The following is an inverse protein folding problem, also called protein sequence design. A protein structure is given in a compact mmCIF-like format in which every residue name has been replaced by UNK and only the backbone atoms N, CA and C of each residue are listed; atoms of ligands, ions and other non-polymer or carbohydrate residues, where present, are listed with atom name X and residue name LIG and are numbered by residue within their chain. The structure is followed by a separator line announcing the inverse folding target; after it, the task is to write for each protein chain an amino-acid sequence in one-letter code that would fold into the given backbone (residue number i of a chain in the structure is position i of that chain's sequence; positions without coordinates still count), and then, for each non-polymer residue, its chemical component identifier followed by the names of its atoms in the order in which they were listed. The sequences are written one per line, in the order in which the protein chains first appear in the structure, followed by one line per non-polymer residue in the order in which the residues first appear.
data_IF_977314239223
#
_entry.id   IF_977314239223
#
_cell.length_a   1.000
_cell.length_b   1.000
_cell.length_c   1.000
_cell.angle_alpha   90.00
_cell.angle_beta   90.00
_cell.angle_gamma   90.00
#
_symmetry.space_group_name_H-M   'P 1'
#
loop_
_entity.id
_entity.type
_entity.pdbx_description
1 polymer ?
#
# COMPACT_ATOMS: atom_id res chain seq x y z
N UNK A 1 -22.64 -28.04 2.14
CA UNK A 1 -22.86 -28.19 3.66
C UNK A 1 -23.65 -28.84 4.38
N UNK A 2 -23.59 -30.39 5.07
CA UNK A 2 -24.46 -31.19 5.05
C UNK A 2 -25.47 -30.65 6.55
N UNK A 3 -26.53 -31.10 5.96
CA UNK A 3 -27.33 -30.42 7.34
C UNK A 3 -27.28 -30.89 7.99
N UNK A 4 -26.99 -31.97 8.77
CA UNK A 4 -26.61 -31.88 10.12
C UNK A 4 -25.29 -31.01 10.61
N UNK A 5 -24.82 -30.72 9.92
CA UNK A 5 -23.84 -29.88 10.92
C UNK A 5 -24.43 -27.73 10.76
N UNK A 6 -25.54 -27.88 10.29
CA UNK A 6 -26.43 -26.38 10.33
C UNK A 6 -27.37 -26.95 11.53
N UNK A 7 -27.76 -28.34 12.27
CA UNK A 7 -28.39 -28.59 12.93
C UNK A 7 -27.80 -28.56 14.34
N UNK A 8 -26.32 -28.98 14.26
CA UNK A 8 -25.43 -29.14 15.11
C UNK A 8 -25.08 -27.65 15.55
N UNK A 9 -24.83 -26.84 14.56
CA UNK A 9 -24.81 -25.70 15.14
C UNK A 9 -25.85 -24.77 15.95
N UNK A 10 -27.11 -24.73 15.48
CA UNK A 10 -28.47 -24.10 16.28
C UNK A 10 -28.92 -25.14 17.02
N UNK A 11 -28.62 -26.60 17.01
CA UNK A 11 -28.71 -26.83 18.80
C UNK A 11 -27.53 -25.97 19.73
N UNK A 12 -26.35 -25.86 19.21
CA UNK A 12 -25.21 -25.54 20.38
C UNK A 12 -25.97 -24.18 20.83
N UNK A 13 -25.98 -23.04 19.67
CA UNK A 13 -26.41 -21.62 19.57
C UNK A 13 -27.39 -21.77 20.69
N UNK A 14 -28.77 -22.78 20.50
CA UNK A 14 -29.93 -22.55 20.90
C UNK A 14 -29.19 -23.00 22.68
N UNK A 15 -28.99 -23.74 22.91
CA UNK A 15 -28.39 -24.44 24.18
C UNK A 15 -27.27 -23.02 24.68
N UNK A 16 -26.41 -22.29 23.93
CA UNK A 16 -25.86 -21.20 24.80
C UNK A 16 -26.78 -20.19 25.09
N UNK A 17 -28.19 -20.05 24.33
CA UNK A 17 -28.98 -19.33 24.41
C UNK A 17 -29.76 -19.31 25.71
N UNK A 18 -29.92 -20.34 26.05
CA UNK A 18 -30.83 -21.17 27.09
C UNK A 18 -30.05 -20.86 28.25
N UNK A 19 -28.73 -20.62 27.88
CA UNK A 19 -27.94 -20.75 29.24
C UNK A 19 -27.91 -19.63 29.91
N UNK A 20 -27.43 -18.58 28.67
CA UNK A 20 -27.48 -17.35 29.04
C UNK A 20 -28.75 -16.48 29.69
N UNK A 21 -29.53 -17.38 29.08
CA UNK A 21 -30.97 -16.53 29.28
C UNK A 21 -31.23 -17.35 31.14
N UNK A 22 -31.04 -18.01 31.27
CA UNK A 22 -30.66 -18.59 32.94
C UNK A 22 -29.66 -18.05 33.86
N UNK A 23 -28.92 -17.52 33.00
CA UNK A 23 -27.70 -16.68 34.04
C UNK A 23 -28.22 -15.34 33.84
N UNK A 24 -28.78 -15.02 33.16
CA UNK A 24 -28.89 -13.59 33.08
C UNK A 24 -30.34 -13.01 33.51
N UNK A 25 -31.49 -13.94 33.06
CA UNK A 25 -32.70 -13.32 32.87
C UNK A 25 -33.21 -12.83 34.42
N UNK A 26 -34.24 -11.87 34.14
CA UNK A 26 -34.33 -10.34 35.23
C UNK A 26 -35.02 -11.11 35.91
N UNK A 27 -35.79 -12.31 35.90
CA UNK A 27 -36.88 -12.95 37.04
C UNK A 27 -36.41 -14.23 37.85
N UNK A 28 -34.93 -15.06 36.74
CA UNK A 28 -34.44 -16.04 37.10
C UNK A 28 -33.21 -16.70 37.91
N UNK A 29 -32.67 -15.00 37.38
CA UNK A 29 -30.93 -15.14 38.01
C UNK A 29 -30.49 -15.84 38.87
N UNK A 30 -29.76 -16.71 38.79
CA UNK A 30 -29.06 -18.03 40.09
C UNK A 30 -28.66 -16.74 40.89
N UNK A 31 -28.15 -17.13 42.11
CA UNK A 31 -27.90 -16.18 43.23
C UNK A 31 -26.14 -16.09 42.79
N UNK A 32 -25.88 -14.44 43.10
CA UNK A 32 -24.54 -13.63 42.99
C UNK A 32 -23.51 -14.84 43.08
N UNK A 33 -23.66 -15.77 44.30
CA UNK A 33 -22.85 -16.96 44.44
C UNK A 33 -22.55 -17.58 43.64
N UNK A 34 -23.18 -18.24 42.51
CA UNK A 34 -23.37 -19.17 41.78
C UNK A 34 -22.83 -18.21 40.14
N UNK A 35 -23.00 -17.08 40.61
CA UNK A 35 -22.22 -16.36 39.27
C UNK A 35 -20.82 -16.32 39.42
N UNK A 36 -20.80 -16.02 40.87
CA UNK A 36 -19.08 -15.70 41.10
C UNK A 36 -18.48 -16.95 41.09
N UNK A 37 -18.67 -18.27 41.36
CA UNK A 37 -18.25 -19.90 41.36
C UNK A 37 -18.35 -20.15 39.36
N UNK A 38 -19.11 -19.60 38.58
CA UNK A 38 -19.52 -20.12 37.53
C UNK A 38 -18.09 -18.84 36.83
N UNK A 39 -18.30 -17.70 37.02
CA UNK A 39 -17.39 -17.08 36.23
C UNK A 39 -15.64 -17.02 36.82
N UNK A 40 -15.36 -17.92 38.09
CA UNK A 40 -14.08 -18.41 38.44
C UNK A 40 -14.17 -19.81 37.92
N UNK A 41 -14.98 -20.61 37.35
CA UNK A 41 -14.65 -21.43 36.93
C UNK A 41 -13.78 -21.46 35.61
N UNK A 42 -14.99 -20.54 34.52
CA UNK A 42 -14.57 -20.05 33.49
C UNK A 42 -13.62 -19.44 32.96
N UNK A 43 -12.89 -18.48 34.43
CA UNK A 43 -11.56 -18.55 34.30
C UNK A 43 -10.39 -19.16 34.25
N UNK A 44 -10.64 -20.13 34.98
CA UNK A 44 -9.79 -21.50 35.15
C UNK A 44 -9.73 -22.09 33.60
N UNK A 45 -10.89 -22.46 33.09
CA UNK A 45 -10.49 -22.76 31.89
C UNK A 45 -10.69 -21.79 30.22
N UNK A 46 -10.75 -20.48 30.79
CA UNK A 46 -10.08 -19.32 29.80
C UNK A 46 -8.59 -19.51 30.16
N UNK A 47 -7.45 -19.91 29.13
CA UNK A 47 -6.02 -19.61 29.53
C UNK A 47 -5.54 -18.81 30.03
N UNK A 48 -4.85 -18.98 31.17
CA UNK A 48 -4.32 -17.51 32.38
C UNK A 48 -3.97 -16.77 31.43
N UNK A 49 -4.09 -15.40 31.76
CA UNK A 49 -3.93 -14.56 31.05
C UNK A 49 -2.21 -14.33 30.99
N UNK A 50 -1.93 -14.54 29.77
CA UNK A 50 -0.79 -14.81 29.30
C UNK A 50 0.12 -13.43 29.76
N UNK A 51 1.41 -13.52 30.61
CA UNK A 51 2.08 -12.55 30.91
C UNK A 51 1.67 -11.52 29.46
N UNK A 52 1.78 -10.12 30.01
CA UNK A 52 1.71 -9.09 28.73
C UNK A 52 3.26 -9.50 28.20
N UNK A 53 3.00 -10.15 27.40
CA UNK A 53 4.08 -10.29 26.17
C UNK A 53 3.92 -8.68 25.79
N UNK A 54 5.24 -8.45 26.12
CA UNK A 54 5.53 -6.91 25.59
C UNK A 54 5.86 -7.10 23.61
N UNK A 55 5.00 -6.88 23.55
CA UNK A 55 4.94 -7.50 22.12
C UNK A 55 5.72 -6.10 22.01
N UNK A 56 7.32 -6.34 21.33
CA UNK A 56 8.22 -5.55 21.07
C UNK A 56 7.97 -4.03 19.92
N UNK A 57 8.09 -3.04 20.12
CA UNK A 57 7.38 -2.01 19.06
C UNK A 57 7.69 -2.45 17.74
N UNK A 58 6.68 -2.12 17.20
CA UNK A 58 6.94 -2.81 15.35
C UNK A 58 8.16 -1.67 15.30
N UNK A 59 9.21 -2.21 14.47
CA UNK A 59 10.42 -2.52 13.48
C UNK A 59 10.61 -2.89 12.29
N UNK A 60 11.15 -1.97 11.54
CA UNK A 60 11.16 -2.45 10.45
C UNK A 60 13.11 -2.36 10.14
N UNK A 61 13.55 -2.95 9.14
CA UNK A 61 14.95 -2.72 8.74
C UNK A 61 15.68 -1.11 8.31
N UNK A 62 16.76 -1.25 8.83
CA UNK A 62 17.22 0.01 8.64
C UNK A 62 17.16 0.51 7.20
N UNK A 63 17.54 -0.47 6.03
CA UNK A 63 17.23 -0.34 4.59
C UNK A 63 16.20 -0.03 4.30
N UNK A 64 15.15 -0.28 4.61
CA UNK A 64 13.74 0.18 4.56
C UNK A 64 13.49 1.66 4.94
N UNK A 65 13.79 1.91 6.36
CA UNK A 65 14.00 3.11 6.75
C UNK A 65 14.58 3.97 5.84
N UNK A 66 15.81 3.92 5.63
CA UNK A 66 16.28 4.81 4.69
C UNK A 66 15.85 4.80 3.57
N UNK A 67 15.58 3.59 2.58
CA UNK A 67 14.45 4.42 1.93
C UNK A 67 13.13 5.03 1.62
N UNK A 68 12.40 4.33 2.74
CA UNK A 68 11.42 5.48 3.21
C UNK A 68 11.94 6.72 3.67
N UNK A 69 12.81 7.19 3.83
CA UNK A 69 13.35 8.52 4.06
C UNK A 69 13.78 9.35 2.68
N UNK A 70 14.42 8.29 1.82
CA UNK A 70 14.49 8.67 0.78
C UNK A 70 13.44 8.96 -0.16
N UNK A 71 12.23 8.41 -0.24
CA UNK A 71 10.81 8.39 -0.89
C UNK A 71 10.43 9.95 0.03
N UNK A 72 10.29 10.08 1.12
CA UNK A 72 10.03 11.69 1.86
C UNK A 72 10.77 12.70 1.18
N UNK A 73 11.69 12.40 0.98
CA UNK A 73 13.19 13.97 0.32
C UNK A 73 12.38 13.65 -1.06
N UNK A 74 12.06 13.14 -1.85
CA UNK A 74 12.11 12.86 -2.80
C UNK A 74 10.77 13.37 -3.46
N UNK A 75 9.81 13.16 -2.87
CA UNK A 75 8.54 14.05 -2.68
C UNK A 75 8.61 15.29 -2.92
N UNK A 76 9.15 15.61 -1.38
CA UNK A 76 8.91 17.32 -0.96
C UNK A 76 9.82 18.14 -1.88
N UNK A 77 11.16 17.27 -2.85
CA UNK A 77 11.85 18.34 -3.87
C UNK A 77 11.07 18.05 -5.38
N UNK A 78 10.00 17.14 -5.35
CA UNK A 78 8.64 17.48 -6.59
C UNK A 78 7.92 18.29 -6.50
N UNK A 79 7.32 18.46 -5.10
CA UNK A 79 6.32 19.57 -4.70
C UNK A 79 7.17 20.83 -4.78
N UNK A 80 8.43 20.55 -4.57
CA UNK A 80 8.79 22.23 -4.59
C UNK A 80 9.84 22.67 -6.22
N UNK A 81 9.71 22.06 -7.32
CA UNK A 81 9.71 22.18 -8.25
C UNK A 81 8.80 22.63 -8.94
N UNK A 82 9.35 23.39 -10.20
CA UNK A 82 8.18 23.72 -11.26
C UNK A 82 7.99 22.82 -12.40
N UNK A 83 6.56 22.74 -12.28
CA UNK A 83 6.10 22.06 -13.48
C UNK A 83 6.65 20.44 -13.51
N UNK A 84 5.80 19.81 -14.43
CA UNK A 84 6.19 18.45 -15.13
C UNK A 84 7.75 18.08 -15.00
N UNK A 85 7.54 17.08 -13.72
CA UNK A 85 9.40 16.28 -13.97
C UNK A 85 9.03 15.15 -13.14
N UNK A 86 10.62 14.21 -13.23
CA UNK A 86 10.59 12.74 -12.94
C UNK A 86 11.84 13.21 -11.68
N UNK A 87 11.61 12.17 -11.09
CA UNK A 87 12.99 11.97 -9.66
C UNK A 87 13.10 10.91 -9.19
N UNK A 88 14.27 10.51 -9.18
CA UNK A 88 14.53 9.22 -8.53
C UNK A 88 14.71 8.65 -7.40
N UNK A 89 13.69 8.11 -6.42
CA UNK A 89 13.55 7.83 -4.82
C UNK A 89 15.02 6.35 -4.96
N UNK A 90 15.06 5.74 -5.51
CA UNK A 90 15.94 4.67 -5.58
C UNK A 90 15.07 3.29 -5.52
N UNK A 91 14.10 3.17 -5.19
CA UNK A 91 12.92 2.00 -5.49
C UNK A 91 12.88 1.35 -3.76
N UNK A 92 12.56 0.15 -3.87
CA UNK A 92 12.11 -0.44 -2.74
C UNK A 92 12.72 -2.00 -2.36
N UNK A 93 13.83 -2.33 -1.64
CA UNK A 93 14.48 -3.39 -1.69
C UNK A 93 13.14 -4.50 -1.27
N UNK A 94 12.97 -5.88 -1.15
CA UNK A 94 12.32 -6.77 -0.91
C UNK A 94 11.20 -6.74 0.14
N UNK A 95 10.31 -5.95 0.75
CA UNK A 95 9.83 -5.23 1.48
C UNK A 95 9.42 -6.54 2.25
N UNK A 96 8.98 -7.60 2.08
CA UNK A 96 8.83 -8.91 2.76
C UNK A 96 10.23 -9.30 3.69
N UNK A 97 10.85 -9.13 3.24
CA UNK A 97 12.35 -9.85 4.00
C UNK A 97 12.35 -9.26 5.43
N UNK A 98 12.86 -10.03 6.54
CA UNK A 98 13.51 -9.50 7.99
C UNK A 98 11.95 -8.65 8.49
N UNK A 99 10.72 -9.45 8.84
CA UNK A 99 9.52 -8.41 9.80
C UNK A 99 8.76 -7.88 8.65
N UNK A 100 8.32 -7.68 7.67
CA UNK A 100 7.88 -7.66 6.72
C UNK A 100 7.58 -5.70 6.95
N UNK A 101 7.46 -4.96 5.87
CA UNK A 101 7.00 -3.85 5.87
C UNK A 101 5.92 -3.40 4.65
N UNK A 102 4.93 -2.20 5.14
CA UNK A 102 4.07 -2.07 4.25
C UNK A 102 3.82 -0.28 4.65
N UNK A 103 3.83 0.33 3.56
CA UNK A 103 3.87 1.76 3.17
C UNK A 103 1.99 2.19 2.81
N UNK A 104 1.43 3.15 3.72
CA UNK A 104 0.46 3.19 3.45
C UNK A 104 -0.31 4.74 2.86
N UNK A 105 -0.29 5.17 2.04
CA UNK A 105 -0.45 6.74 1.48
C UNK A 105 -1.97 6.87 1.73
N UNK A 106 -2.58 7.96 2.20
CA UNK A 106 -4.03 8.00 2.02
C UNK A 106 -4.35 9.69 1.89
N UNK A 107 -5.14 10.08 1.59
CA UNK A 107 -5.46 11.35 0.84
C UNK A 107 -6.77 11.67 1.65
N UNK A 108 -6.92 12.71 2.16
CA UNK A 108 -8.06 13.12 2.74
C UNK A 108 -8.22 14.69 1.98
N UNK A 109 -9.54 14.45 0.83
CA UNK A 109 -9.79 15.67 0.16
C UNK A 109 -10.60 16.87 0.59
N UNK A 110 -10.66 16.49 1.88
CA UNK A 110 -11.01 17.44 2.58
C UNK A 110 -10.32 18.65 3.67
N UNK A 111 -9.36 18.17 3.71
CA UNK A 111 -8.19 18.50 4.54
C UNK A 111 -7.12 18.96 3.52
N UNK A 112 -7.10 18.32 2.35
CA UNK A 112 -6.40 18.67 1.10
C UNK A 112 -5.10 18.04 1.72
N UNK A 113 -4.47 17.09 2.24
CA UNK A 113 -3.29 16.49 3.04
C UNK A 113 -3.45 15.17 2.60
N UNK A 114 -2.44 14.78 2.32
CA UNK A 114 -1.38 13.09 1.91
C UNK A 114 -1.25 12.86 3.11
N UNK A 115 -1.46 11.74 3.90
CA UNK A 115 -0.61 11.08 5.28
C UNK A 115 -0.05 9.91 4.66
N UNK A 116 1.03 9.66 5.18
CA UNK A 116 1.95 8.47 5.16
C UNK A 116 1.90 7.79 6.34
N UNK A 117 1.98 6.21 6.27
CA UNK A 117 1.91 5.34 7.50
C UNK A 117 2.64 3.68 7.21
N UNK A 118 3.58 3.91 8.06
CA UNK A 118 4.45 2.87 7.81
C UNK A 118 4.14 1.49 9.10
N UNK A 119 4.23 0.76 8.66
CA UNK A 119 3.92 -0.32 8.99
C UNK A 119 5.01 -1.56 9.11
N UNK A 120 5.18 -2.82 10.27
CA UNK A 120 6.36 -3.25 10.38
C UNK A 120 6.00 -4.62 11.10
N UNK A 121 6.68 -5.07 11.39
CA UNK A 121 6.03 -6.74 12.23
C UNK A 121 5.57 -7.85 11.21
N UNK A 122 5.84 -9.20 11.45
CA UNK A 122 5.51 -10.16 10.73
C UNK A 122 3.91 -9.80 9.69
N UNK A 123 4.21 -9.56 8.28
CA UNK A 123 3.15 -9.30 7.44
C UNK A 123 2.81 -7.95 6.87
N UNK A 124 3.64 -7.21 7.89
CA UNK A 124 3.79 -5.12 7.65
C UNK A 124 2.02 -4.90 7.98
N UNK A 125 1.60 -5.45 9.57
CA UNK A 125 0.39 -4.95 9.89
C UNK A 125 0.47 -4.24 11.29
N UNK A 126 1.74 -3.70 12.06
CA UNK A 126 1.89 -2.95 13.29
C UNK A 126 2.44 -1.93 12.74
N UNK A 127 1.85 -0.93 12.77
CA UNK A 127 2.08 1.00 12.92
C UNK A 127 3.50 0.54 13.77
N UNK A 128 4.26 1.50 12.92
CA UNK A 128 5.70 1.42 13.39
C UNK A 128 5.51 2.72 14.12
N UNK A 129 6.05 2.86 15.31
CA UNK A 129 6.07 4.35 16.20
C UNK A 129 7.36 5.50 16.01
N UNK A 130 8.13 5.25 15.13
CA UNK A 130 9.30 6.04 14.50
C UNK A 130 8.69 7.48 13.75
N UNK A 131 8.54 8.93 14.55
CA UNK A 131 8.25 9.47 14.24
C UNK A 131 8.47 9.90 12.85
N UNK A 132 9.63 9.84 11.92
CA UNK A 132 10.49 10.52 11.32
C UNK A 132 9.70 9.65 10.39
N UNK A 133 9.13 8.03 10.29
CA UNK A 133 8.20 7.27 9.29
C UNK A 133 6.92 7.46 8.93
N UNK A 134 6.36 8.64 10.07
CA UNK A 134 4.88 9.35 9.25
C UNK A 134 4.89 10.50 9.67
N UNK A 135 4.52 11.05 8.20
CA UNK A 135 4.43 12.44 7.73
C UNK A 135 2.96 12.64 6.80
N UNK A 136 2.86 13.83 7.09
CA UNK A 136 1.70 14.51 5.84
C UNK A 136 1.98 15.74 5.14
N UNK A 137 1.79 15.55 4.13
CA UNK A 137 2.05 16.37 2.87
C UNK A 137 0.83 17.21 2.75
N UNK A 138 0.62 18.64 2.99
CA UNK A 138 -0.43 19.22 2.30
C UNK A 138 -0.28 19.64 0.88
N UNK A 139 -1.19 19.50 0.29
CA UNK A 139 -2.16 19.98 -1.36
C UNK A 139 -1.54 18.65 -2.13
N UNK A 140 -0.83 17.79 -1.40
CA UNK A 140 -0.40 16.70 -2.47
C UNK A 140 -1.46 15.42 -2.36
N UNK A 141 -1.53 15.05 -3.67
CA UNK A 141 -2.40 13.90 -3.46
C UNK A 141 -1.88 12.87 -4.79
N UNK A 142 -2.13 11.69 -4.29
CA UNK A 142 -1.40 10.41 -4.83
C UNK A 142 -2.22 10.31 -6.45
N UNK A 143 -1.50 9.86 -7.31
CA UNK A 143 -1.73 9.56 -8.55
C UNK A 143 -1.17 8.36 -9.02
N UNK A 144 -1.50 7.59 -10.06
CA UNK A 144 -1.15 6.03 -10.85
C UNK A 144 -0.96 6.38 -12.39
N UNK A 145 0.02 5.89 -12.54
CA UNK A 145 -0.14 5.89 -14.49
C UNK A 145 -0.51 4.09 -14.89
N UNK A 146 -1.79 4.18 -14.51
CA UNK A 146 -2.51 2.99 -14.41
C UNK A 146 -4.10 2.79 -14.31
N UNK A 147 -4.63 1.72 -14.55
CA UNK A 147 -6.17 1.88 -14.64
C UNK A 147 -7.41 2.20 -15.73
N UNK A 148 -6.74 2.81 -17.03
CA UNK A 148 -7.49 2.80 -18.48
C UNK A 148 -6.61 2.84 -19.69
N UNK A 149 -6.77 2.12 -20.53
CA UNK A 149 -5.86 2.49 -21.80
C UNK A 149 -5.80 3.56 -22.13
N UNK A 150 -6.47 4.25 -22.35
CA UNK A 150 -6.50 5.79 -22.60
C UNK A 150 -5.29 6.60 -21.60
N UNK A 151 -5.16 6.21 -20.37
CA UNK A 151 -4.51 7.13 -19.82
C UNK A 151 -2.86 6.49 -19.81
N UNK A 152 -2.54 5.49 -19.13
CA UNK A 152 -1.63 4.76 -19.80
C UNK A 152 -1.02 5.02 -21.71
N UNK A 153 -1.83 4.70 -22.54
CA UNK A 153 -1.33 5.45 -23.95
C UNK A 153 -1.42 6.33 -24.26
N UNK A 154 -1.67 7.78 -23.44
CA UNK A 154 -1.00 8.88 -23.11
C UNK A 154 -0.23 8.94 -22.78
N UNK A 155 0.32 8.77 -21.61
CA UNK A 155 1.29 8.90 -21.13
C UNK A 155 2.93 8.05 -21.84
N UNK A 156 2.81 7.09 -22.65
CA UNK A 156 3.75 6.24 -23.48
C UNK A 156 3.61 7.39 -24.73
N UNK A 157 2.82 7.59 -25.09
CA UNK A 157 2.99 8.32 -26.39
C UNK A 157 3.49 10.16 -26.01
N UNK A 158 3.43 10.30 -24.62
CA UNK A 158 3.83 11.33 -24.53
C UNK A 158 5.10 11.88 -24.43
N UNK A 159 5.36 10.61 -23.24
CA UNK A 159 6.83 10.45 -22.92
C UNK A 159 7.59 9.39 -22.69
N UNK A 160 6.95 8.09 -23.13
CA UNK A 160 8.02 6.94 -23.67
C UNK A 160 8.39 7.07 -25.32
N UNK A 161 8.84 8.31 -25.97
CA UNK A 161 9.83 8.38 -27.04
C UNK A 161 10.73 8.80 -27.19
N UNK A 162 11.20 8.44 -28.46
CA UNK A 162 12.53 9.48 -28.94
C UNK A 162 12.60 10.91 -28.54
N UNK A 163 11.67 11.80 -28.73
CA UNK A 163 11.23 12.97 -28.77
C UNK A 163 11.94 13.54 -27.82
N UNK A 164 13.07 15.18 -28.18
CA UNK A 164 12.91 15.92 -26.94
C UNK A 164 12.00 16.31 -26.18
N UNK A 165 12.50 16.60 -24.94
CA UNK A 165 11.50 17.33 -23.94
C UNK A 165 10.73 18.19 -24.42
N UNK A 166 11.16 19.57 -24.97
CA UNK A 166 10.30 20.39 -25.48
C UNK A 166 9.35 20.25 -26.62
N UNK A 167 9.30 19.19 -27.52
CA UNK A 167 8.29 18.44 -28.18
C UNK A 167 7.33 17.66 -27.81
N UNK A 168 7.70 17.01 -26.38
CA UNK A 168 7.16 16.08 -25.48
C UNK A 168 5.86 17.22 -24.90
N UNK A 169 6.25 18.24 -24.09
CA UNK A 169 5.42 18.96 -23.57
C UNK A 169 4.35 19.56 -24.67
N UNK A 170 4.56 19.58 -25.70
CA UNK A 170 3.39 20.40 -26.88
C UNK A 170 2.33 19.31 -27.50
N UNK A 171 3.20 17.81 -26.98
CA UNK A 171 1.94 16.93 -27.54
C UNK A 171 1.07 16.41 -26.13
N UNK A 172 1.63 16.35 -24.55
CA UNK A 172 0.44 16.75 -23.66
C UNK A 172 -0.72 17.61 -23.59
N UNK A 173 -1.43 17.21 -24.23
CA UNK A 173 -2.78 18.00 -24.09
C UNK A 173 -3.94 17.08 -23.20
N UNK A 174 -3.58 16.11 -22.75
CA UNK A 174 -4.32 14.86 -22.80
C UNK A 174 -4.17 14.28 -21.56
N UNK A 175 -5.09 13.43 -20.55
CA UNK A 175 -5.20 13.19 -19.36
C UNK A 175 -3.64 12.07 -19.14
N UNK A 176 -2.86 12.16 -18.41
CA UNK A 176 -2.06 11.12 -18.40
C UNK A 176 -1.73 10.44 -17.30
N UNK A 177 -2.48 11.09 -16.52
CA UNK A 177 -2.64 9.78 -14.89
C UNK A 177 -3.45 9.61 -14.16
N UNK A 178 -3.96 8.89 -13.75
CA UNK A 178 -5.08 9.23 -12.59
C UNK A 178 -5.39 9.38 -11.40
N UNK A 179 -5.22 9.95 -10.75
CA UNK A 179 -5.70 10.77 -8.94
C UNK A 179 -6.21 9.81 -8.51
N UNK A 180 -5.90 9.08 -7.55
CA UNK A 180 -6.26 8.24 -6.46
C UNK A 180 -6.11 8.75 -4.99
N UNK A 181 -7.27 8.10 -4.23
CA UNK A 181 -7.41 8.96 -3.26
C UNK A 181 -6.13 7.71 -1.91
N UNK A 182 -5.78 6.48 -2.08
CA UNK A 182 -4.74 5.53 -1.61
C UNK A 182 -4.44 4.65 -2.17
N UNK A 183 -2.97 4.99 -1.53
CA UNK A 183 -1.87 3.55 -2.22
C UNK A 183 -1.20 2.47 -1.07
N UNK A 184 -1.27 1.29 -1.59
CA UNK A 184 -0.40 0.19 -0.38
C UNK A 184 0.48 -0.28 -1.04
N UNK A 185 1.29 0.40 -0.78
CA UNK A 185 2.96 -1.09 -0.98
C UNK A 185 3.07 -2.03 0.23
N UNK A 186 3.50 -3.01 -0.27
CA UNK A 186 3.64 -4.07 0.58
C UNK A 186 4.27 -5.26 -0.49
N UNK A 187 4.61 -6.31 0.40
CA UNK A 187 5.47 -7.25 -0.14
C UNK A 187 4.04 -8.20 -0.47
N UNK A 188 3.93 -8.99 -1.41
CA UNK A 188 2.87 -10.07 -1.74
C UNK A 188 3.91 -11.31 -1.88
N UNK A 189 3.71 -12.45 -0.42
CA UNK A 189 4.40 -13.56 -1.24
C UNK A 189 3.60 -14.84 -2.26
N UNK A 190 2.58 -14.25 -2.95
CA UNK A 190 1.90 -14.85 -4.04
C UNK A 190 1.51 -16.32 -3.66
N UNK A 191 1.04 -16.43 -2.50
CA UNK A 191 0.71 -17.60 -2.48
C UNK A 191 1.42 -19.02 -2.99
N UNK A 192 0.68 -19.99 -3.33
CA UNK A 192 0.73 -21.29 -4.06
C UNK A 192 1.06 -20.72 -5.52
N UNK A 193 2.10 -20.71 -5.76
CA UNK A 193 2.70 -20.51 -7.21
C UNK A 193 2.54 -19.29 -8.06
N UNK A 194 2.27 -18.57 -7.15
CA UNK A 194 2.75 -16.69 -7.51
C UNK A 194 3.62 -16.25 -7.45
N UNK A 195 4.49 -15.38 -7.53
CA UNK A 195 5.84 -14.52 -7.42
C UNK A 195 5.42 -13.19 -6.58
N UNK A 196 6.75 -13.99 -5.53
CA UNK A 196 6.85 -13.31 -4.53
C UNK A 196 7.53 -11.86 -4.59
N UNK A 197 7.07 -10.84 -4.64
CA UNK A 197 7.48 -9.22 -4.71
C UNK A 197 6.86 -7.86 -4.01
N UNK A 198 7.49 -7.11 -4.33
CA UNK A 198 6.62 -6.10 -4.08
C UNK A 198 5.44 -5.82 -4.85
N UNK A 199 4.48 -5.20 -4.37
CA UNK A 199 3.22 -4.99 -4.68
C UNK A 199 2.47 -3.55 -4.43
N UNK A 200 1.81 -3.00 -5.43
CA UNK A 200 0.96 -1.46 -5.23
C UNK A 200 -0.64 -2.01 -5.74
N UNK A 201 -1.37 -1.39 -4.46
CA UNK A 201 -2.66 -1.70 -4.43
C UNK A 201 -2.95 -0.21 -4.27
N UNK A 202 -3.97 0.25 -5.09
CA UNK A 202 -5.19 1.90 -5.35
C UNK A 202 -5.94 1.91 -5.52
N UNK A 203 -6.89 0.69 -4.71
CA UNK A 203 -8.47 0.58 -4.38
C UNK A 203 -8.73 -0.70 -5.42
N UNK A 204 -7.84 -0.96 -6.73
CA UNK A 204 -8.01 -1.85 -7.58
C UNK A 204 -7.61 -3.39 -7.32
N UNK A 205 -7.10 -3.78 -6.20
CA UNK A 205 -6.28 -4.65 -5.89
C UNK A 205 -4.64 -4.47 -6.41
N UNK A 206 -3.91 -5.43 -5.51
CA UNK A 206 -2.41 -5.71 -5.75
C UNK A 206 -1.93 -5.76 -7.36
N UNK A 207 -1.36 -5.19 -7.84
CA UNK A 207 -0.89 -4.75 -8.89
C UNK A 207 1.24 -4.93 -8.57
N UNK A 208 1.64 -5.46 -9.78
CA UNK A 208 3.31 -5.29 -9.38
C UNK A 208 4.09 -3.89 -9.64
N UNK A 209 4.90 -4.15 -9.08
CA UNK A 209 5.21 -2.51 -8.68
C UNK A 209 6.80 -3.19 -8.46
N UNK A 210 7.13 -2.74 -10.26
CA UNK A 210 8.54 -2.47 -10.52
C UNK A 210 8.74 -1.15 -11.15
N UNK A 211 8.93 0.08 -10.36
CA UNK A 211 8.81 1.55 -10.52
C UNK A 211 10.19 2.04 -11.00
N UNK A 212 11.43 0.92 -11.25
CA UNK A 212 12.91 1.43 -11.48
C UNK A 212 13.15 2.33 -10.52
N UNK A 213 11.90 2.75 -9.37
CA UNK A 213 12.19 3.67 -8.29
C UNK A 213 12.42 5.21 -8.57
N UNK A 214 11.75 5.38 -9.71
CA UNK A 214 10.89 6.85 -10.08
C UNK A 214 10.17 6.99 -9.77
N UNK A 215 9.67 8.42 -9.61
CA UNK A 215 8.00 9.04 -9.69
C UNK A 215 8.46 10.10 -10.78
N UNK A 216 6.66 10.37 -10.84
CA UNK A 216 6.78 11.51 -11.77
C UNK A 216 5.47 12.73 -10.97
N UNK A 217 5.62 13.61 -11.37
CA UNK A 217 4.73 14.82 -10.90
C UNK A 217 4.48 15.55 -12.09
N UNK A 218 2.77 15.51 -12.25
CA UNK A 218 2.60 16.35 -13.25
C UNK A 218 2.58 17.33 -13.53
N UNK A 219 2.11 18.07 -12.06
CA UNK A 219 1.74 19.56 -11.55
C UNK A 219 1.81 20.14 -10.34
N UNK A 220 3.32 19.26 -9.77
CA UNK A 220 3.83 19.77 -8.46
C UNK A 220 2.55 19.64 -7.55
N UNK A 221 1.33 19.02 -7.77
CA UNK A 221 0.39 18.56 -6.50
C UNK A 221 0.04 17.47 -6.40
N UNK A 222 0.93 16.34 -7.75
CA UNK A 222 0.00 15.11 -7.74
C UNK A 222 1.56 14.35 -7.59
N UNK A 223 1.55 13.06 -7.16
CA UNK A 223 2.90 12.23 -6.91
C UNK A 223 2.04 11.10 -7.51
N UNK A 224 2.85 10.65 -8.83
CA UNK A 224 2.33 9.31 -9.49
C UNK A 224 3.61 8.38 -9.51
N UNK A 225 3.16 6.84 -8.87
CA UNK A 225 3.49 5.72 -8.75
C UNK A 225 3.38 5.43 -10.33
N UNK A 226 3.93 4.31 -10.41
CA UNK A 226 4.10 3.63 -11.93
C UNK A 226 3.22 1.59 -11.27
N UNK A 227 2.22 1.29 -11.46
CA UNK A 227 2.19 0.03 -11.11
C UNK A 227 2.62 -0.22 -12.63
N UNK A 228 3.09 -2.03 -12.50
CA UNK A 228 3.40 -2.36 -14.13
C UNK A 228 2.71 -3.79 -14.20
N UNK A 229 2.63 -4.46 -15.18
CA UNK A 229 2.21 -5.59 -15.34
C UNK A 229 3.16 -6.34 -16.28
N UNK A 230 3.00 -8.00 -15.96
CA UNK A 230 4.29 -8.70 -16.33
C UNK A 230 3.81 -9.10 -18.35
N UNK A 231 4.55 -8.42 -19.23
CA UNK A 231 4.35 -8.86 -20.64
C UNK A 231 3.00 -9.69 -21.39
N UNK A 232 2.23 -8.31 -20.68
CA UNK A 232 0.57 -8.05 -22.08
C UNK A 232 0.06 -6.98 -22.25
N UNK A 233 -0.75 -6.81 -23.60
CA UNK A 233 -1.97 -5.61 -23.26
C UNK A 233 -2.85 -5.47 -22.30
N UNK A 234 -3.11 -5.44 -20.88
CA UNK A 234 -3.80 -5.84 -20.29
C UNK A 234 -4.23 -4.53 -19.69
N UNK A 235 -5.18 -3.51 -19.33
CA UNK A 235 -5.33 -2.34 -19.53
C UNK A 235 -4.97 -1.47 -18.19
N UNK A 236 -4.30 -2.49 -17.38
CA UNK A 236 -4.01 -1.89 -15.78
C UNK A 236 -2.68 -1.11 -15.37
N UNK A 237 -1.54 -1.33 -16.09
CA UNK A 237 -0.32 -0.54 -16.08
C UNK A 237 0.67 -0.18 -16.70
N UNK A 238 1.51 0.48 -16.78
CA UNK A 238 3.11 0.31 -17.80
C UNK A 238 3.69 -0.99 -17.64
N UNK A 239 4.36 -1.22 -18.75
CA UNK A 239 5.08 -2.09 -19.05
C UNK A 239 6.77 -2.15 -18.68
N UNK A 240 6.66 -3.49 -18.13
CA UNK A 240 8.11 -3.40 -16.79
C UNK A 240 9.35 -2.76 -17.78
N UNK A 241 9.07 -3.29 -19.21
CA UNK A 241 10.47 -2.65 -19.98
C UNK A 241 10.61 -0.98 -20.23
N UNK A 242 9.72 -0.39 -20.19
CA UNK A 242 9.61 0.80 -19.69
C UNK A 242 10.21 1.47 -18.45
N UNK A 243 10.01 0.51 -17.35
CA UNK A 243 10.45 0.80 -15.95
C UNK A 243 11.94 0.16 -15.63
N UNK A 244 12.35 -0.33 -16.22
CA UNK A 244 13.60 -0.92 -15.64
C UNK A 244 14.24 -2.17 -15.73
N UNK A 245 13.38 -3.21 -16.27
CA UNK A 245 13.73 -4.36 -17.06
C UNK A 245 15.12 -3.98 -18.03
N UNK A 246 15.10 -3.13 -19.00
CA UNK A 246 16.25 -2.85 -19.74
C UNK A 246 16.06 -1.36 -19.51
N UNK A 247 17.27 -1.06 -18.46
CA UNK A 247 17.40 0.34 -18.32
C UNK A 247 18.01 0.84 -19.16
N UNK A 248 18.72 0.65 -20.28
CA UNK A 248 19.32 1.30 -21.14
C UNK A 248 18.26 1.10 -22.77
N UNK A 249 17.36 0.92 -22.74
CA UNK A 249 16.29 0.82 -23.38
C UNK A 249 15.87 2.06 -24.07
N UNK A 250 16.13 1.83 -24.79
CA UNK A 250 15.54 3.82 -25.68
C UNK A 250 14.29 4.35 -25.21
N UNK A 251 13.39 3.77 -24.51
CA UNK A 251 12.20 4.45 -23.95
C UNK A 251 11.97 4.28 -22.92
N UNK A 252 12.73 4.11 -22.29
CA UNK A 252 13.36 3.72 -20.63
C UNK A 252 13.07 4.69 -19.49
N UNK A 253 12.70 5.01 -18.59
CA UNK A 253 12.39 6.12 -17.83
C UNK A 253 13.82 6.16 -17.30
N UNK A 254 14.38 5.63 -16.61
CA UNK A 254 16.13 5.97 -16.13
C UNK A 254 16.94 6.76 -17.50
N UNK A 255 17.10 5.99 -18.13
CA UNK A 255 17.47 6.87 -19.48
C UNK A 255 17.39 7.61 -20.32
N UNK A 256 15.85 8.03 -20.58
CA UNK A 256 15.56 9.25 -20.42
C UNK A 256 15.84 10.40 -20.01
N UNK A 257 15.48 9.72 -18.84
CA UNK A 257 15.96 11.59 -17.47
C UNK A 257 17.54 11.57 -17.48
N UNK A 258 18.30 10.53 -17.78
CA UNK A 258 19.58 10.63 -17.61
C UNK A 258 20.30 11.31 -19.17
N UNK A 259 19.38 11.45 -20.12
CA UNK A 259 19.61 11.61 -21.16
C UNK A 259 18.95 13.24 -21.48
N UNK A 260 18.49 13.69 -20.45
CA UNK A 260 17.66 14.74 -20.59
C UNK A 260 16.68 15.02 -21.34
N UNK A 261 15.44 13.97 -21.83
CA UNK A 261 14.55 13.65 -22.50
C UNK A 261 13.59 13.63 -22.03
N UNK A 262 13.68 13.69 -20.35
CA UNK A 262 12.54 13.63 -19.34
C UNK A 262 13.16 14.47 -18.55
N UNK A 263 12.45 15.69 -18.12
CA UNK A 263 12.77 16.72 -17.00
C UNK A 263 12.94 16.18 -15.51
N UNK A 264 13.68 15.99 -15.01
CA UNK A 264 14.42 15.64 -13.73
C UNK A 264 13.99 17.03 -12.76
N UNK A 265 13.41 16.88 -11.78
CA UNK A 265 12.98 17.68 -10.80
C UNK A 265 14.21 18.45 -10.01
N UNK A 266 14.35 19.41 -9.69
CA UNK A 266 15.34 20.50 -9.24
C UNK A 266 14.85 21.67 -8.51
#
# INVERSE_FOLDING_TARGET
MEIKFLIEIVLVGLLIGVLVFFLFGPETGLTEEIKESFTSALKSLLPEKGEEVSAGAASIPETHRLEILKLQETIKTMLASNGRCFASYGGFSELGEEGGTSLIMEYDGNAGTTSFSVYGSAGGKQLVTDPNLHFSVENMAPCVIAGSSEVTSNFEQSFLNEKSWEEKIKIIEEEHYNPVNSITIRHDDGGYGGLSENRIDFGTGFKDFEDAGYLYTPDNKHICFFPTVDGGSDADGLDDDYLGEDPQGETSIPRQVAEGKLQRCS
#
